data_IF_248249731705
#
_entry.id   IF_248249731705
#
_cell.length_a   1.000
_cell.length_b   1.000
_cell.length_c   1.000
_cell.angle_alpha   90.00
_cell.angle_beta   90.00
_cell.angle_gamma   90.00
#
_symmetry.space_group_name_H-M   'P 1'
#
loop_
_entity.id
_entity.type
_entity.pdbx_description
1 polymer ?
#
# COMPACT_ATOMS: atom_id res chain seq x y z
N UNK A 1 -16.27 22.07 -22.88
CA UNK A 1 -17.50 21.67 -22.61
C UNK A 1 -17.40 21.22 -20.99
N UNK A 2 -18.63 21.85 -20.52
CA UNK A 2 -18.42 21.72 -19.01
C UNK A 2 -19.23 20.44 -18.95
N UNK A 3 -18.49 19.06 -18.28
CA UNK A 3 -19.25 18.54 -17.99
C UNK A 3 -19.65 18.28 -16.35
N UNK A 4 -20.65 19.07 -16.26
CA UNK A 4 -21.88 18.90 -14.94
C UNK A 4 -21.38 17.30 -14.66
N UNK A 5 -20.95 17.59 -13.33
CA UNK A 5 -20.63 16.33 -12.30
C UNK A 5 -21.86 15.82 -12.04
N UNK A 6 -22.19 14.70 -12.48
CA UNK A 6 -23.20 13.70 -12.04
C UNK A 6 -23.75 13.90 -10.60
N UNK A 7 -25.13 14.00 -10.48
CA UNK A 7 -24.96 13.86 -8.97
C UNK A 7 -24.85 12.29 -8.19
N UNK A 8 -24.44 12.42 -6.80
CA UNK A 8 -23.85 10.85 -6.39
C UNK A 8 -24.75 10.54 -6.47
N UNK A 9 -24.95 8.98 -6.94
CA UNK A 9 -25.77 7.99 -6.49
C UNK A 9 -25.97 7.74 -5.38
N UNK A 10 -25.39 7.94 -4.33
CA UNK A 10 -25.60 7.78 -3.02
C UNK A 10 -25.34 8.87 -2.64
N UNK A 11 -26.04 9.68 -1.47
CA UNK A 11 -25.78 10.63 -0.80
C UNK A 11 -25.89 10.80 0.92
N UNK A 12 -24.60 10.61 1.39
CA UNK A 12 -24.51 11.18 2.83
C UNK A 12 -25.22 11.90 4.04
N UNK A 13 -26.39 11.26 4.42
CA UNK A 13 -27.21 12.86 5.27
C UNK A 13 -26.71 12.73 6.84
N UNK A 14 -25.97 11.83 7.39
CA UNK A 14 -25.47 12.09 8.21
C UNK A 14 -24.14 11.02 8.75
N UNK A 15 -23.40 11.85 9.52
CA UNK A 15 -21.96 10.41 9.93
C UNK A 15 -21.46 10.55 11.47
N UNK A 16 -21.39 9.69 11.86
CA UNK A 16 -20.88 9.39 13.35
C UNK A 16 -19.61 8.63 13.01
N UNK A 17 -18.89 8.70 14.19
CA UNK A 17 -17.58 8.09 14.42
C UNK A 17 -18.21 7.19 15.46
N UNK A 18 -17.98 5.83 15.12
CA UNK A 18 -18.05 4.35 15.84
C UNK A 18 -17.19 3.35 16.99
N UNK A 19 -15.67 3.31 16.14
CA UNK A 19 -14.75 3.78 16.87
C UNK A 19 -13.50 4.60 16.37
N UNK A 20 -12.50 5.03 17.09
CA UNK A 20 -11.40 5.36 16.96
C UNK A 20 -10.25 5.00 17.78
N UNK A 21 -9.08 4.53 17.03
CA UNK A 21 -7.47 4.75 17.79
C UNK A 21 -6.87 5.69 17.21
N UNK A 22 -5.33 5.22 17.08
CA UNK A 22 -4.28 5.72 16.17
C UNK A 22 -4.32 5.41 14.67
N UNK A 23 -4.41 4.56 14.88
CA UNK A 23 -4.36 3.83 13.18
C UNK A 23 -5.73 3.26 12.09
N UNK A 24 -6.89 3.73 13.24
CA UNK A 24 -7.84 3.07 12.48
C UNK A 24 -9.19 3.84 13.18
N UNK A 25 -9.98 4.79 12.35
CA UNK A 25 -11.63 5.16 12.56
C UNK A 25 -12.78 4.29 11.50
N UNK A 26 -13.59 4.01 12.30
CA UNK A 26 -14.86 3.19 12.14
C UNK A 26 -15.92 4.14 11.97
N UNK A 27 -16.28 4.72 10.90
CA UNK A 27 -17.35 5.53 10.46
C UNK A 27 -18.77 4.96 10.27
N UNK A 28 -19.48 5.56 11.07
CA UNK A 28 -20.94 5.14 10.36
C UNK A 28 -21.63 6.09 9.81
N UNK A 29 -22.07 6.19 8.26
CA UNK A 29 -22.90 6.97 7.99
C UNK A 29 -24.51 6.77 7.27
N UNK A 30 -25.20 7.24 7.73
CA UNK A 30 -27.04 7.24 7.16
C UNK A 30 -26.84 7.85 5.69
N UNK A 31 -27.46 7.36 5.15
CA UNK A 31 -27.15 7.02 3.29
C UNK A 31 -28.32 7.76 2.57
N UNK A 32 -29.01 7.86 1.66
CA UNK A 32 -30.00 7.87 0.43
C UNK A 32 -29.36 7.71 -0.55
N UNK A 33 -30.00 7.02 -1.43
CA UNK A 33 -29.55 6.42 -2.37
C UNK A 33 -30.37 7.53 -3.80
N UNK A 34 -30.36 7.09 -5.19
CA UNK A 34 -30.69 7.83 -5.86
C UNK A 34 -32.56 7.62 -6.09
N UNK A 35 -32.83 6.51 -5.84
CA UNK A 35 -34.14 5.67 -5.93
C UNK A 35 -35.02 6.57 -4.46
N UNK A 36 -34.48 7.31 -3.89
CA UNK A 36 -35.25 7.96 -2.18
C UNK A 36 -34.99 6.57 -1.27
N UNK A 37 -34.53 5.39 -1.47
CA UNK A 37 -34.12 4.39 -0.63
C UNK A 37 -33.25 5.02 0.88
N UNK A 38 -33.57 4.93 2.14
CA UNK A 38 -32.37 5.30 2.81
C UNK A 38 -31.76 3.70 3.92
N UNK A 39 -30.41 3.92 4.05
CA UNK A 39 -29.67 2.92 4.55
C UNK A 39 -28.55 3.28 5.34
N UNK A 40 -27.47 2.52 6.04
CA UNK A 40 -26.29 2.47 6.55
C UNK A 40 -25.47 2.28 5.88
N UNK A 41 -24.02 2.79 5.63
CA UNK A 41 -22.60 2.51 5.06
C UNK A 41 -21.68 2.31 6.49
N UNK A 42 -20.70 1.60 6.49
CA UNK A 42 -19.67 1.53 7.55
C UNK A 42 -18.53 1.75 6.65
N UNK A 43 -17.98 2.89 6.86
CA UNK A 43 -16.46 3.14 6.03
C UNK A 43 -15.46 3.00 7.12
N UNK A 44 -14.36 2.31 7.02
CA UNK A 44 -12.96 2.15 8.05
C UNK A 44 -12.29 3.00 6.90
N UNK A 45 -11.84 4.01 7.60
CA UNK A 45 -10.94 5.23 7.74
C UNK A 45 -9.49 5.25 7.83
N UNK A 46 -8.13 4.36 7.06
CA UNK A 46 -7.13 4.59 7.25
C UNK A 46 -6.33 5.71 6.51
N UNK A 47 -5.49 6.54 7.20
CA UNK A 47 -4.23 6.82 6.83
C UNK A 47 -3.45 6.23 5.21
N UNK A 48 -3.41 6.97 4.44
CA UNK A 48 -2.85 6.49 2.37
C UNK A 48 -1.37 6.28 3.35
N UNK A 49 -1.13 5.01 1.97
CA UNK A 49 0.37 4.55 2.08
C UNK A 49 1.26 4.62 0.88
N UNK A 50 2.36 4.44 1.52
CA UNK A 50 3.42 3.75 0.06
C UNK A 50 3.58 2.72 0.37
N UNK A 51 4.06 1.96 -0.84
CA UNK A 51 4.71 0.69 -1.49
C UNK A 51 5.79 1.02 -2.28
N UNK A 52 6.57 0.16 -2.36
CA UNK A 52 7.91 0.39 -3.10
C UNK A 52 8.31 -1.04 -3.16
N UNK A 53 8.53 -0.98 -4.22
CA UNK A 53 9.02 -2.50 -4.81
C UNK A 53 10.33 -2.25 -5.10
N UNK A 54 11.75 -2.81 -4.41
CA UNK A 54 13.10 -2.38 -4.42
C UNK A 54 13.65 -3.13 -5.42
N UNK A 55 13.56 -3.00 -6.38
CA UNK A 55 14.61 -4.22 -7.16
C UNK A 55 16.05 -3.60 -8.15
N UNK A 56 16.44 -5.22 -8.23
CA UNK A 56 17.86 -5.17 -8.58
C UNK A 56 18.51 -6.29 -8.81
N UNK A 57 19.43 -6.55 -9.81
CA UNK A 57 19.66 -8.02 -10.20
C UNK A 57 19.19 -9.02 -10.41
N UNK A 58 17.86 -8.49 -10.87
CA UNK A 58 17.02 -9.63 -11.63
C UNK A 58 15.75 -10.12 -10.65
N UNK A 59 16.18 -9.56 -9.21
CA UNK A 59 14.86 -10.01 -8.16
C UNK A 59 14.69 -8.99 -7.02
N UNK A 60 14.36 -8.49 -6.08
CA UNK A 60 13.40 -8.07 -5.56
C UNK A 60 13.59 -8.17 -3.98
N UNK A 61 14.10 -7.00 -3.00
CA UNK A 61 13.78 -7.06 -1.71
C UNK A 61 12.44 -7.06 -1.19
N UNK A 62 12.49 -8.19 -0.26
CA UNK A 62 11.00 -7.96 0.81
C UNK A 62 11.11 -7.96 2.06
N UNK A 63 10.19 -7.77 2.71
CA UNK A 63 9.95 -7.93 4.26
C UNK A 63 9.65 -8.77 4.54
N UNK A 64 9.82 -9.53 5.66
CA UNK A 64 9.21 -10.73 6.36
C UNK A 64 8.41 -9.50 7.73
N UNK A 65 7.40 -9.56 8.40
CA UNK A 65 6.76 -9.67 9.67
C UNK A 65 5.42 -10.57 10.41
N UNK A 66 5.41 -10.54 11.36
CA UNK A 66 4.15 -11.06 12.00
C UNK A 66 2.77 -10.39 11.93
N UNK A 67 1.71 -10.22 11.01
CA UNK A 67 0.89 -10.57 11.01
C UNK A 67 -0.21 -10.69 11.65
N UNK A 68 -0.36 -9.74 13.21
CA UNK A 68 -1.32 -10.14 13.87
C UNK A 68 -2.78 -10.84 13.70
N UNK A 69 -3.19 -9.71 12.92
CA UNK A 69 -5.07 -10.08 12.11
C UNK A 69 -4.75 -11.55 11.61
N UNK A 70 -3.75 -12.51 10.99
CA UNK A 70 -3.65 -13.65 10.18
C UNK A 70 -2.77 -14.26 11.03
N UNK A 71 -2.52 -14.11 12.41
CA UNK A 71 -1.78 -14.92 13.44
C UNK A 71 -0.45 -15.67 13.04
N UNK A 72 -0.20 -14.91 12.15
CA UNK A 72 1.45 -15.16 11.05
C UNK A 72 2.14 -14.88 10.56
N UNK A 73 3.50 -14.81 10.23
CA UNK A 73 4.36 -14.24 9.37
C UNK A 73 4.03 -14.15 8.09
N UNK A 74 4.34 -13.27 7.60
CA UNK A 74 4.13 -13.32 5.77
C UNK A 74 5.18 -12.19 5.26
N UNK A 75 5.64 -12.35 3.69
CA UNK A 75 6.02 -11.72 2.79
C UNK A 75 5.41 -10.62 2.45
N UNK A 76 5.91 -9.12 1.96
CA UNK A 76 5.38 -8.17 1.20
C UNK A 76 6.37 -7.39 0.82
N UNK A 77 6.18 -6.41 -0.17
CA UNK A 77 7.28 -5.19 -0.06
C UNK A 77 7.27 -4.14 1.15
N UNK A 78 8.26 -3.44 1.15
CA UNK A 78 7.87 -2.14 1.83
C UNK A 78 6.98 -1.28 2.00
N UNK A 79 6.22 -0.79 2.94
CA UNK A 79 4.90 -0.11 3.01
C UNK A 79 4.87 -0.04 4.11
N UNK A 80 4.06 1.64 4.46
CA UNK A 80 3.48 2.19 5.67
C UNK A 80 3.19 3.38 5.20
N UNK A 81 2.68 4.42 6.25
CA UNK A 81 1.67 5.74 6.27
C UNK A 81 2.71 6.28 7.21
N UNK A 82 2.25 7.69 7.06
CA UNK A 82 3.37 8.69 7.85
C UNK A 82 2.59 8.95 9.06
N UNK A 83 3.86 9.08 9.92
CA UNK A 83 3.10 8.80 11.68
C UNK A 83 2.25 9.73 11.92
N UNK A 84 0.86 10.01 12.88
CA UNK A 84 0.47 10.42 12.78
C UNK A 84 0.88 12.25 13.46
N UNK A 85 0.67 13.02 12.11
CA UNK A 85 1.01 14.45 12.60
C UNK A 85 1.84 14.67 11.60
N UNK A 86 2.36 13.95 11.52
CA UNK A 86 3.51 14.08 9.84
C UNK A 86 2.51 14.21 8.18
N UNK A 87 2.97 15.18 8.04
CA UNK A 87 2.45 15.05 6.29
C UNK A 87 3.89 15.20 5.50
N UNK A 88 3.97 14.51 4.23
CA UNK A 88 4.86 14.68 3.00
C UNK A 88 3.84 14.40 2.19
N UNK A 89 4.69 14.60 0.76
CA UNK A 89 4.51 13.91 -0.74
C UNK A 89 4.69 12.39 -0.72
N UNK A 90 3.89 11.51 -1.26
CA UNK A 90 4.02 10.06 -1.46
C UNK A 90 5.27 9.54 -2.02
N UNK A 91 6.09 10.23 -2.42
CA UNK A 91 7.58 9.72 -2.81
C UNK A 91 8.08 10.02 -1.43
N UNK A 92 8.28 11.06 -0.70
CA UNK A 92 9.12 11.35 0.21
C UNK A 92 8.72 10.10 0.91
N UNK A 93 7.24 9.42 1.34
CA UNK A 93 7.00 8.47 2.21
C UNK A 93 7.36 6.86 1.81
N UNK A 94 7.55 6.73 0.39
CA UNK A 94 8.37 5.69 -0.29
C UNK A 94 9.71 5.72 -0.07
N UNK A 95 10.40 6.63 -0.38
CA UNK A 95 11.68 6.71 0.24
C UNK A 95 12.29 6.54 1.97
N UNK A 96 11.16 7.19 2.69
CA UNK A 96 11.18 6.69 4.34
C UNK A 96 11.15 5.20 4.11
N UNK A 97 10.09 4.96 3.88
CA UNK A 97 9.84 3.61 4.43
C UNK A 97 10.76 2.23 3.86
N UNK A 98 11.16 2.97 2.25
CA UNK A 98 12.27 1.96 2.20
C UNK A 98 13.61 1.83 2.68
N UNK A 99 13.84 3.08 3.56
CA UNK A 99 15.14 3.23 4.23
C UNK A 99 14.76 2.59 5.23
N UNK A 100 13.70 2.74 5.83
CA UNK A 100 12.98 2.39 7.59
C UNK A 100 13.55 0.96 7.68
N UNK A 101 12.64 0.30 6.93
CA UNK A 101 12.40 -0.99 6.90
C UNK A 101 13.54 -1.97 6.38
N UNK A 102 14.16 -1.47 5.20
CA UNK A 102 15.30 -2.05 4.92
C UNK A 102 16.33 -1.71 4.74
N UNK A 103 16.83 -0.63 5.07
CA UNK A 103 18.13 0.34 4.85
C UNK A 103 18.22 0.78 4.02
N UNK A 104 18.05 0.33 2.50
CA UNK A 104 17.71 0.79 1.45
C UNK A 104 17.94 2.07 1.17
N UNK A 105 18.72 2.56 0.37
CA UNK A 105 18.12 4.10 -0.39
C UNK A 105 18.10 3.78 -2.13
N UNK A 106 16.93 4.63 -2.68
CA UNK A 106 16.95 4.33 -4.06
C UNK A 106 17.50 5.51 -4.94
N UNK A 107 18.26 5.29 -6.08
CA UNK A 107 18.77 6.64 -6.65
C UNK A 107 17.80 7.03 -7.40
N UNK A 108 16.95 5.72 -8.04
CA UNK A 108 16.01 6.05 -8.80
C UNK A 108 14.43 5.50 -8.23
N UNK A 109 13.67 6.81 -8.04
CA UNK A 109 11.76 5.64 -8.06
C UNK A 109 10.95 6.27 -8.63
N UNK A 110 10.56 5.09 -9.87
CA UNK A 110 9.92 5.57 -10.55
C UNK A 110 8.03 5.11 -9.84
N UNK A 111 6.91 6.09 -10.42
CA UNK A 111 5.51 5.28 -9.80
C UNK A 111 4.75 4.91 -10.78
N UNK A 112 4.20 3.76 -10.18
CA UNK A 112 3.73 2.66 -10.64
C UNK A 112 2.39 3.03 -10.52
N UNK A 113 1.55 3.24 -10.18
CA UNK A 113 0.16 3.67 -9.95
C UNK A 113 -0.44 4.12 -7.98
N UNK A 114 -1.94 4.46 -8.27
CA UNK A 114 -2.33 4.40 -6.85
C UNK A 114 -3.77 3.49 -7.20
N UNK A 115 -4.07 2.86 -5.65
CA UNK A 115 -4.89 2.36 -5.92
C UNK A 115 -5.81 2.08 -4.75
N UNK A 116 -7.28 1.47 -5.25
CA UNK A 116 -8.16 1.89 -3.31
C UNK A 116 -7.48 0.51 -2.79
N UNK A 117 -7.40 0.63 -1.22
CA UNK A 117 -7.85 -0.73 -0.83
C UNK A 117 -8.95 -1.23 0.04
N UNK A 118 -9.62 -2.26 -0.60
CA UNK A 118 -10.68 -2.90 0.42
C UNK A 118 -12.24 -1.46 -0.19
N UNK A 119 -12.17 -1.33 -1.53
CA UNK A 119 -12.96 0.09 -1.81
C UNK A 119 -14.45 0.03 -2.03
N UNK A 120 -15.02 -1.11 -1.34
CA UNK A 120 -15.79 -1.72 -0.94
C UNK A 120 -16.46 -1.07 0.62
N UNK A 121 -15.36 -0.78 1.23
CA UNK A 121 -15.26 -0.34 2.76
C UNK A 121 -14.79 0.19 3.29
N UNK A 122 -13.55 0.88 2.23
CA UNK A 122 -12.05 1.80 2.50
C UNK A 122 -12.05 2.71 1.96
N UNK A 123 -11.60 3.86 2.40
CA UNK A 123 -11.13 5.30 1.85
C UNK A 123 -10.24 5.33 1.63
N UNK A 124 -9.13 4.39 2.01
CA UNK A 124 -7.91 4.34 1.52
C UNK A 124 -7.07 4.23 0.42
N UNK A 125 -5.93 4.85 0.46
CA UNK A 125 -5.22 4.45 -1.09
C UNK A 125 -3.67 3.82 -0.82
N UNK A 126 -3.52 3.21 -1.30
CA UNK A 126 -1.77 2.96 -1.93
C UNK A 126 -1.27 3.47 -3.27
N UNK A 127 -0.20 4.35 -2.65
CA UNK A 127 1.04 4.82 -3.98
C UNK A 127 2.09 3.91 -3.94
N UNK A 128 1.79 3.31 -5.65
CA UNK A 128 3.03 2.27 -5.58
C UNK A 128 4.06 2.66 -6.60
N UNK A 129 5.27 2.17 -6.19
CA UNK A 129 6.29 2.72 -6.43
C UNK A 129 7.40 1.68 -7.15
N UNK A 130 8.35 2.21 -7.97
CA UNK A 130 9.79 1.28 -8.21
C UNK A 130 11.00 1.69 -7.73
N UNK A 131 11.86 0.69 -6.57
CA UNK A 131 13.03 1.63 -6.57
C UNK A 131 14.02 1.08 -7.25
N UNK A 132 14.71 1.57 -8.12
CA UNK A 132 15.97 1.10 -8.40
C UNK A 132 17.62 2.11 -7.87
N UNK A 133 18.93 1.25 -8.53
CA UNK A 133 20.07 1.90 -8.35
C UNK A 133 20.11 2.04 -6.53
N UNK A 134 19.80 1.22 -6.19
CA UNK A 134 19.82 0.63 -4.74
C UNK A 134 20.93 1.10 -4.36
N UNK A 135 21.45 1.39 -2.94
CA UNK A 135 22.20 1.77 -2.19
C UNK A 135 22.05 1.27 -0.89
N UNK A 136 23.13 0.50 -0.16
CA UNK A 136 22.76 -0.29 1.47
C UNK A 136 23.24 0.82 2.19
N UNK A 137 22.39 0.79 3.42
CA UNK A 137 22.15 1.54 4.31
C UNK A 137 22.00 0.57 5.77
N UNK A 138 21.96 0.92 7.10
CA UNK A 138 21.43 1.01 8.48
C UNK A 138 19.77 1.23 8.14
N UNK A 139 18.85 -0.05 8.40
CA UNK A 139 17.41 0.23 8.85
C UNK A 139 17.10 1.00 10.03
N UNK A 140 16.10 1.51 9.92
CA UNK A 140 15.95 2.77 11.59
C UNK A 140 14.44 2.50 11.60
N UNK A 141 14.34 1.04 12.22
CA UNK A 141 12.98 -0.10 12.72
C UNK A 141 12.12 0.72 13.86
N UNK A 142 10.46 1.06 13.74
CA UNK A 142 10.34 1.51 14.49
C UNK A 142 9.91 0.37 15.41
N UNK A 143 9.17 0.77 16.91
CA UNK A 143 9.11 -0.29 17.62
C UNK A 143 8.13 -1.59 17.23
N UNK A 144 6.83 -1.18 16.72
CA UNK A 144 6.20 -2.18 15.68
C UNK A 144 7.02 -3.21 15.12
N UNK A 145 7.47 -3.06 14.19
CA UNK A 145 8.49 -3.52 13.48
C UNK A 145 9.47 -4.28 14.23
N UNK A 146 9.46 -4.44 15.28
CA UNK A 146 10.94 -5.52 16.06
C UNK A 146 10.44 -6.73 15.60
N UNK A 147 11.70 -7.08 14.98
CA UNK A 147 11.38 -9.00 14.51
C UNK A 147 11.16 -8.74 12.75
N UNK A 148 10.87 -7.58 12.35
CA UNK A 148 11.03 -7.90 10.71
C UNK A 148 12.32 -8.05 10.42
N UNK A 149 12.63 -8.97 9.02
CA UNK A 149 13.19 -9.27 8.30
C UNK A 149 13.33 -9.08 6.91
N UNK A 150 14.47 -8.87 6.73
CA UNK A 150 14.85 -8.58 5.44
C UNK A 150 15.18 -9.47 4.42
N UNK A 151 14.82 -9.99 3.17
CA UNK A 151 15.35 -11.05 2.27
C UNK A 151 15.55 -10.31 0.53
N UNK A 152 17.14 -10.39 0.07
CA UNK A 152 16.54 -10.73 -1.40
C UNK A 152 16.30 -11.95 -1.54
N UNK A 153 15.09 -11.76 -2.68
CA UNK A 153 14.42 -12.72 -3.82
C UNK A 153 14.77 -12.74 -5.27
N UNK A 154 15.22 -13.75 -5.96
CA UNK A 154 15.03 -13.93 -7.60
C UNK A 154 13.96 -13.30 -8.05
N UNK A 155 13.29 -13.06 -9.43
CA UNK A 155 11.65 -12.66 -9.61
C UNK A 155 11.08 -14.27 -9.38
N UNK A 156 11.65 -15.04 -9.94
CA UNK A 156 11.21 -16.13 -10.02
C UNK A 156 10.42 -17.05 -8.52
N UNK A 157 11.34 -17.04 -7.82
CA UNK A 157 11.42 -17.68 -6.03
C UNK A 157 10.43 -16.35 -5.69
N UNK A 158 10.56 -14.82 -5.81
CA UNK A 158 9.36 -14.16 -5.33
C UNK A 158 7.88 -14.98 -5.93
N UNK A 159 7.92 -14.81 -7.45
CA UNK A 159 6.50 -15.75 -7.78
C UNK A 159 6.61 -17.21 -7.05
N UNK A 160 7.31 -18.55 -7.30
CA UNK A 160 6.98 -19.38 -6.05
C UNK A 160 6.36 -19.02 -4.87
N UNK A 161 6.75 -17.95 -3.97
CA UNK A 161 5.98 -17.00 -2.47
C UNK A 161 4.62 -16.98 -2.91
N UNK A 162 4.28 -16.51 -4.25
CA UNK A 162 3.33 -16.21 -4.21
C UNK A 162 2.58 -17.27 -4.37
N UNK A 163 2.83 -18.83 -5.22
CA UNK A 163 2.04 -19.70 -5.60
C UNK A 163 2.08 -20.69 -4.06
N UNK A 164 3.15 -20.55 -3.28
CA UNK A 164 3.14 -21.39 -2.20
C UNK A 164 2.09 -20.66 -1.02
N UNK A 165 1.43 -19.02 -1.05
CA UNK A 165 0.55 -18.13 -0.07
C UNK A 165 2.14 -17.88 0.84
N UNK A 166 3.37 -17.73 0.63
CA UNK A 166 4.18 -16.61 1.43
C UNK A 166 3.75 -15.91 1.40
N UNK A 167 3.66 -15.23 0.09
CA UNK A 167 2.81 -13.72 -0.01
C UNK A 167 1.72 -13.74 -0.70
N UNK A 168 0.73 -12.86 0.57
CA UNK A 168 -0.60 -12.84 0.47
C UNK A 168 -1.11 -12.06 0.53
N UNK A 169 0.09 -10.85 0.86
CA UNK A 169 -0.76 -9.42 0.88
C UNK A 169 -1.32 -8.98 -0.52
N UNK A 170 -2.59 -8.07 -0.37
CA UNK A 170 -3.30 -7.59 -1.67
C UNK A 170 -2.46 -6.46 -2.48
N UNK A 171 -2.02 -6.01 -1.36
CA UNK A 171 -0.98 -4.63 -2.00
C UNK A 171 0.52 -4.53 -3.03
N UNK A 172 0.80 -5.61 -2.21
CA UNK A 172 1.96 -6.74 -3.00
C UNK A 172 1.64 -7.04 -4.61
N UNK A 173 0.72 -7.96 -4.17
CA UNK A 173 -0.03 -8.58 -5.28
C UNK A 173 -0.20 -7.64 -6.72
N UNK A 174 -0.66 -6.77 -6.24
CA UNK A 174 -1.35 -5.37 -6.94
C UNK A 174 -0.11 -4.74 -7.45
N UNK A 175 0.86 -4.37 -6.57
CA UNK A 175 2.08 -3.77 -6.81
C UNK A 175 3.04 -4.43 -8.18
N UNK A 176 3.16 -5.54 -7.90
CA UNK A 176 3.46 -6.58 -8.96
C UNK A 176 2.92 -6.76 -10.09
N UNK A 177 1.75 -6.73 -10.04
CA UNK A 177 0.70 -6.25 -11.14
C UNK A 177 0.93 -5.36 -12.18
N UNK A 178 1.17 -4.26 -11.56
CA UNK A 178 1.49 -2.89 -12.37
C UNK A 178 2.57 -3.18 -12.90
N UNK A 179 3.91 -3.84 -11.95
CA UNK A 179 4.95 -3.25 -12.92
C UNK A 179 5.46 -4.32 -14.08
N UNK A 180 4.67 -5.36 -13.95
CA UNK A 180 4.58 -6.69 -15.36
C UNK A 180 3.83 -5.96 -16.22
N UNK A 181 2.67 -4.85 -15.93
CA UNK A 181 2.16 -4.32 -16.72
C UNK A 181 2.83 -2.75 -17.47
N UNK A 182 3.66 -2.27 -16.76
CA UNK A 182 4.74 -1.48 -17.02
C UNK A 182 5.87 -2.04 -18.03
N UNK A 183 6.50 -2.72 -17.40
CA UNK A 183 7.27 -3.79 -18.20
C UNK A 183 6.50 -4.03 -19.95
N UNK A 184 5.70 -4.45 -19.79
CA UNK A 184 4.85 -5.06 -21.14
C UNK A 184 4.71 -3.82 -21.99
N UNK A 185 4.51 -2.65 -21.38
CA UNK A 185 4.56 -1.75 -22.27
C UNK A 185 5.61 -1.17 -22.48
N UNK A 186 6.79 -1.81 -22.51
CA UNK A 186 8.14 -1.17 -22.46
C UNK A 186 8.44 0.66 -22.05
N UNK A 187 7.77 0.66 -20.37
CA UNK A 187 7.93 1.69 -19.84
C UNK A 187 8.94 1.44 -18.84
N UNK A 188 9.61 0.43 -18.15
CA UNK A 188 10.45 -0.11 -17.37
C UNK A 188 11.13 -1.49 -17.84
N UNK A 189 12.51 -1.48 -17.45
CA UNK A 189 13.45 -2.29 -17.80
C UNK A 189 13.92 -2.93 -16.91
N UNK A 190 14.29 -4.25 -16.57
CA UNK A 190 14.86 -4.76 -15.04
C UNK A 190 15.10 -5.50 -15.25
N UNK A 191 15.82 -6.10 -16.78
CA UNK A 191 16.81 -7.23 -17.29
C UNK A 191 18.04 -6.79 -17.02
#
# INVERSE_FOLDING_TARGET
MHTEAAEPEIRTLSSSVVYSDNWTRLRRDEIERSDGSKGTYAVVQRDNFALVIPAENGGFHLVEEYRHPLGRRGWSFPQGSFPKGQDGSPEELARAELAQETGLRAGRLSRLGTLAVAHGMSDQYGEHWLATELTQGEPDLEPEELGLRCAWVTRAEFEAMIGDARVVDTSTLAAYALLLMAERRGELDLS
#
